data_IF_249443023944
#
_entry.id   IF_249443023944
#
_cell.length_a   1.000
_cell.length_b   1.000
_cell.length_c   1.000
_cell.angle_alpha   90.00
_cell.angle_beta   90.00
_cell.angle_gamma   90.00
#
_symmetry.space_group_name_H-M   'P 1'
#
loop_
_entity.id
_entity.type
_entity.pdbx_description
1 polymer ?
#
# COMPACT_ATOMS: atom_id res chain seq x y z
N UNK A 1 -9.89 -6.49 -12.64
CA UNK A 1 -10.36 -7.14 -11.75
C UNK A 1 -11.46 -7.51 -11.43
N UNK A 2 -11.98 -8.28 -11.69
CA UNK A 2 -13.11 -9.02 -11.35
C UNK A 2 -13.19 -10.28 -10.44
N UNK A 3 -12.18 -10.84 -10.19
CA UNK A 3 -11.67 -11.91 -9.07
C UNK A 3 -11.63 -10.85 -7.37
N UNK A 4 -11.04 -10.09 -7.78
CA UNK A 4 -10.95 -9.07 -6.29
C UNK A 4 -12.18 -9.08 -5.90
N UNK A 5 -12.99 -8.07 -6.67
CA UNK A 5 -14.30 -7.77 -6.27
C UNK A 5 -15.28 -8.72 -5.67
N UNK A 6 -15.07 -9.76 -6.20
CA UNK A 6 -15.61 -11.02 -5.25
C UNK A 6 -15.13 -11.76 -4.33
N UNK A 7 -14.12 -11.14 -4.01
CA UNK A 7 -13.42 -11.84 -2.42
C UNK A 7 -13.98 -10.74 -1.26
N UNK A 8 -14.24 -9.00 -1.31
CA UNK A 8 -14.63 -8.27 -0.99
C UNK A 8 -16.41 -8.76 -0.60
N UNK A 9 -17.08 -9.20 -1.88
CA UNK A 9 -18.17 -9.48 -1.46
C UNK A 9 -18.34 -10.48 0.04
N UNK A 10 -17.61 -11.36 0.03
CA UNK A 10 -17.46 -12.77 0.94
C UNK A 10 -17.43 -12.33 2.60
N UNK A 11 -16.65 -11.01 2.91
CA UNK A 11 -16.02 -10.73 4.02
C UNK A 11 -17.11 -9.48 4.87
N UNK A 12 -18.20 -9.32 4.14
CA UNK A 12 -19.17 -8.39 4.31
C UNK A 12 -20.56 -8.46 3.99
N UNK A 13 -21.72 -8.23 4.74
CA UNK A 13 -23.21 -8.70 3.84
C UNK A 13 -23.73 -7.44 4.87
N UNK A 14 -24.10 -6.71 3.69
CA UNK A 14 -25.58 -5.82 4.75
C UNK A 14 -26.71 -6.27 5.14
N UNK A 15 -26.63 -7.62 5.04
CA UNK A 15 -27.64 -8.73 5.99
C UNK A 15 -27.39 -9.30 7.22
N UNK A 16 -26.35 -8.57 7.55
CA UNK A 16 -25.69 -9.22 8.92
C UNK A 16 -25.63 -7.80 9.77
N UNK A 17 -26.64 -7.73 10.57
CA UNK A 17 -26.20 -6.43 11.47
C UNK A 17 -24.97 -6.16 12.04
N UNK A 18 -24.41 -7.42 12.47
CA UNK A 18 -23.10 -7.04 12.88
C UNK A 18 -21.99 -6.40 11.97
N UNK A 19 -22.17 -6.73 10.87
CA UNK A 19 -21.01 -6.42 9.54
C UNK A 19 -21.73 -4.44 9.42
N UNK A 20 -22.74 -4.65 9.40
CA UNK A 20 -23.31 -2.97 9.44
C UNK A 20 -22.68 -2.49 10.67
N UNK A 21 -22.74 -2.61 11.53
CA UNK A 21 -22.17 -2.02 12.58
C UNK A 21 -21.01 -1.77 12.71
N UNK A 22 -19.93 -3.08 12.47
CA UNK A 22 -18.55 -2.82 12.27
C UNK A 22 -18.07 -1.84 11.83
N UNK A 23 -19.22 -1.22 10.26
CA UNK A 23 -18.84 -0.66 8.85
C UNK A 23 -18.90 0.65 9.93
N UNK A 24 -19.93 0.71 10.66
CA UNK A 24 -20.13 2.20 11.22
C UNK A 24 -19.36 2.66 12.12
N UNK A 25 -18.91 1.81 12.98
CA UNK A 25 -18.01 2.14 14.14
C UNK A 25 -16.50 2.38 13.33
N UNK A 26 -16.07 1.53 12.42
CA UNK A 26 -15.04 2.04 11.26
C UNK A 26 -15.44 2.93 10.96
N UNK A 27 -16.41 3.93 10.55
CA UNK A 27 -16.73 5.10 9.64
C UNK A 27 -16.49 6.38 10.74
N UNK A 28 -16.89 6.02 12.41
CA UNK A 28 -16.76 6.81 13.51
C UNK A 28 -15.27 7.10 13.78
N UNK A 29 -14.73 5.61 13.44
CA UNK A 29 -13.34 6.13 14.08
C UNK A 29 -12.05 6.68 13.30
N UNK A 30 -12.83 6.83 11.81
CA UNK A 30 -11.80 6.97 10.97
C UNK A 30 -12.17 8.72 11.34
N UNK A 31 -13.44 9.44 11.25
CA UNK A 31 -13.54 10.68 12.36
C UNK A 31 -12.39 11.12 12.70
N UNK A 32 -12.05 10.28 14.22
CA UNK A 32 -11.56 10.34 14.87
C UNK A 32 -10.27 10.53 14.44
N UNK A 33 -9.67 9.51 13.92
CA UNK A 33 -8.30 9.45 13.47
C UNK A 33 -7.86 10.36 12.30
N UNK A 34 -8.71 10.83 11.77
CA UNK A 34 -8.48 12.48 10.75
C UNK A 34 -7.98 13.68 11.80
N UNK A 35 -9.11 13.79 13.09
CA UNK A 35 -8.35 14.46 14.04
C UNK A 35 -7.09 14.71 14.97
N UNK A 36 -6.39 13.02 14.71
CA UNK A 36 -5.50 12.67 15.58
C UNK A 36 -5.89 12.69 17.35
N UNK A 37 -6.98 11.85 17.07
CA UNK A 37 -7.82 11.29 18.64
C UNK A 37 -7.34 10.23 18.41
N UNK A 38 -6.51 9.64 18.62
CA UNK A 38 -5.61 8.28 18.16
C UNK A 38 -6.75 6.91 19.67
N UNK A 39 -7.08 7.39 20.69
CA UNK A 39 -7.37 7.04 21.87
C UNK A 39 -8.94 6.17 21.48
N UNK A 40 -9.87 7.63 21.19
CA UNK A 40 -10.85 7.60 20.43
C UNK A 40 -11.33 6.39 19.16
N UNK A 41 -10.03 6.80 18.48
CA UNK A 41 -10.23 6.17 17.10
C UNK A 41 -10.30 4.68 17.27
N UNK A 42 -8.69 3.98 18.23
CA UNK A 42 -8.55 2.92 18.41
C UNK A 42 -9.59 2.45 19.30
N UNK A 43 -10.35 2.73 20.02
CA UNK A 43 -11.27 2.38 20.98
C UNK A 43 -12.48 2.19 20.26
N UNK A 44 -12.96 2.26 19.28
CA UNK A 44 -14.25 2.30 18.25
C UNK A 44 -13.08 1.23 17.32
N UNK A 45 -12.46 1.18 16.66
CA UNK A 45 -11.64 0.24 15.56
C UNK A 45 -11.66 -1.33 16.48
N UNK A 46 -11.68 -1.26 17.55
CA UNK A 46 -11.44 -2.91 18.39
C UNK A 46 -12.90 -3.38 18.44
N UNK A 47 -14.16 -2.08 18.47
CA UNK A 47 -15.64 -2.69 18.77
C UNK A 47 -15.77 -3.14 17.10
N UNK A 48 -15.31 -2.26 16.44
CA UNK A 48 -15.37 -2.38 14.78
C UNK A 48 -14.78 -4.21 14.68
N UNK A 49 -14.12 -4.55 14.92
CA UNK A 49 -13.12 -5.76 15.09
C UNK A 49 -13.74 -7.15 15.70
N UNK A 50 -14.23 -7.00 16.94
CA UNK A 50 -14.74 -7.33 17.28
C UNK A 50 -16.21 -8.33 16.45
N UNK A 51 -16.89 -7.10 16.22
CA UNK A 51 -18.08 -7.48 15.14
C UNK A 51 -17.68 -8.51 14.14
N UNK A 52 -17.04 -7.57 13.32
CA UNK A 52 -16.57 -8.40 12.23
C UNK A 52 -15.23 -8.24 12.30
N UNK A 53 -14.17 -9.81 12.76
CA UNK A 53 -12.49 -10.13 12.61
C UNK A 53 -12.36 -10.07 11.20
N UNK A 54 -13.01 -10.46 10.15
CA UNK A 54 -12.53 -9.92 8.80
C UNK A 54 -12.66 -8.97 7.64
N UNK A 55 -13.25 -7.79 8.57
CA UNK A 55 -13.00 -6.88 7.99
C UNK A 55 -11.37 -6.16 8.33
N UNK A 56 -10.50 -6.55 7.79
CA UNK A 56 -9.26 -6.14 7.95
C UNK A 56 -8.70 -4.42 7.53
N UNK A 57 -9.69 -3.77 7.10
CA UNK A 57 -9.63 -2.50 7.25
C UNK A 57 -9.67 -2.09 8.33
N UNK A 58 -10.06 -2.16 9.09
CA UNK A 58 -10.01 -1.85 10.83
C UNK A 58 -8.61 -1.86 11.33
N UNK A 59 -7.87 -3.07 11.10
CA UNK A 59 -6.29 -3.68 11.37
C UNK A 59 -5.38 -2.26 10.49
N UNK A 60 -5.87 -2.39 9.12
CA UNK A 60 -5.05 -1.19 8.68
C UNK A 60 -4.96 -0.02 9.11
N UNK A 61 -6.49 0.54 9.83
CA UNK A 61 -6.47 1.70 10.39
C UNK A 61 -5.61 2.04 11.95
N UNK A 62 -6.30 0.97 12.37
CA UNK A 62 -5.47 0.97 13.98
C UNK A 62 -3.86 0.43 13.61
N UNK A 63 -3.09 -0.13 12.88
CA UNK A 63 -1.50 0.07 12.59
C UNK A 63 -1.26 1.87 12.06
N UNK A 64 -2.17 2.26 11.29
CA UNK A 64 -1.79 3.49 10.98
C UNK A 64 -1.66 4.65 12.17
N UNK A 65 -2.85 4.37 13.01
CA UNK A 65 -3.01 5.53 14.10
C UNK A 65 -1.66 5.01 15.21
N UNK A 66 -1.54 3.51 15.75
CA UNK A 66 -0.37 3.59 16.47
C UNK A 66 0.82 3.97 15.71
N UNK A 67 1.35 4.05 14.55
CA UNK A 67 2.29 4.53 14.07
C UNK A 67 2.34 6.09 13.95
N UNK A 68 1.27 6.56 13.69
CA UNK A 68 1.38 8.07 13.77
C UNK A 68 1.35 8.55 14.66
N UNK A 69 0.89 7.97 15.77
CA UNK A 69 0.81 8.08 17.33
C UNK A 69 2.27 7.76 17.73
N UNK A 70 3.50 7.35 17.32
CA UNK A 70 4.70 7.00 17.16
C UNK A 70 5.26 5.71 18.15
N UNK A 71 4.02 5.21 18.00
CA UNK A 71 3.73 3.83 18.65
C UNK A 71 4.96 2.46 17.49
N UNK A 72 5.54 2.64 16.87
CA UNK A 72 5.63 1.29 15.82
C UNK A 72 5.56 -0.07 16.69
N UNK A 73 5.95 -0.20 17.93
CA UNK A 73 6.18 -1.65 18.28
C UNK A 73 4.34 -1.76 18.32
N UNK A 74 3.61 -1.27 18.82
CA UNK A 74 1.92 -1.81 18.62
C UNK A 74 1.44 -1.61 16.85
N UNK A 75 2.11 -0.90 16.19
CA UNK A 75 1.77 -0.70 14.80
C UNK A 75 2.32 -2.15 14.20
N UNK A 76 4.01 -2.48 14.10
CA UNK A 76 4.06 -4.03 13.97
C UNK A 76 3.48 -5.23 14.50
N UNK A 77 2.97 -5.11 15.57
CA UNK A 77 2.35 -6.18 16.11
C UNK A 77 0.90 -6.30 15.20
N UNK A 78 -0.12 -5.51 15.15
CA UNK A 78 -0.98 -5.07 14.26
C UNK A 78 -0.70 -5.78 12.80
N UNK A 79 0.58 -5.26 12.14
CA UNK A 79 1.00 -5.85 10.95
C UNK A 79 1.55 -7.18 10.44
N UNK A 80 1.98 -8.03 11.95
CA UNK A 80 1.86 -9.05 12.03
C UNK A 80 1.08 -10.39 11.29
N UNK A 81 -0.40 -9.87 11.48
CA UNK A 81 -1.76 -10.34 11.31
C UNK A 81 -1.46 -10.57 9.65
N UNK A 82 -1.39 -9.59 8.72
CA UNK A 82 -1.46 -9.89 7.52
C UNK A 82 -0.58 -11.06 6.70
N UNK A 83 -0.88 -11.49 6.43
CA UNK A 83 -0.66 -13.25 5.81
C UNK A 83 -0.14 -12.96 4.45
N UNK A 84 0.83 -13.58 3.87
CA UNK A 84 1.31 -13.92 1.99
C UNK A 84 0.16 -13.79 1.43
N UNK A 85 -0.86 -14.99 1.65
CA UNK A 85 -2.20 -15.37 0.94
C UNK A 85 -3.54 -14.27 0.53
N UNK A 86 -3.30 -12.96 1.58
CA UNK A 86 -4.05 -11.56 1.40
C UNK A 86 -2.71 -10.93 0.64
N UNK A 87 -2.34 -11.02 -0.96
CA UNK A 87 -1.39 -10.17 -1.33
C UNK A 87 -1.25 -8.37 -1.01
N UNK A 88 -2.68 -8.06 -1.03
CA UNK A 88 -2.52 -6.34 -0.66
C UNK A 88 -2.49 -5.93 0.55
N UNK A 89 -3.38 -6.84 1.47
CA UNK A 89 -2.69 -6.62 3.01
C UNK A 89 -1.39 -6.76 3.22
N UNK A 90 -0.84 -8.08 2.64
CA UNK A 90 0.75 -8.40 3.29
C UNK A 90 1.16 -7.39 2.12
N UNK A 91 1.24 -7.15 0.94
CA UNK A 91 1.72 -5.59 0.67
C UNK A 91 1.76 -4.02 1.07
N UNK A 92 0.55 -4.08 2.18
CA UNK A 92 0.31 -3.00 2.73
C UNK A 92 1.23 -3.13 4.24
N UNK A 93 1.35 -4.30 4.27
CA UNK A 93 2.50 -4.52 5.58
C UNK A 93 3.55 -4.11 5.23
N UNK A 94 4.07 -4.76 4.33
CA UNK A 94 5.86 -4.72 3.50
C UNK A 94 5.85 -3.17 3.34
N UNK A 95 5.15 -2.29 2.83
CA UNK A 95 5.23 -0.84 2.70
C UNK A 95 5.21 -0.13 3.92
N UNK A 96 4.08 -0.43 4.98
CA UNK A 96 4.00 0.32 6.19
C UNK A 96 5.69 -0.19 6.96
N UNK A 97 6.36 -1.36 7.22
CA UNK A 97 7.30 -1.74 8.09
C UNK A 97 8.20 -1.13 7.02
N UNK A 98 8.20 -0.85 5.77
CA UNK A 98 9.48 -0.46 5.28
C UNK A 98 10.04 0.69 5.41
N UNK A 99 8.95 2.09 5.39
CA UNK A 99 8.75 3.19 5.99
C UNK A 99 9.31 3.24 7.35
N UNK A 100 8.59 2.83 8.44
CA UNK A 100 8.77 2.22 9.80
C UNK A 100 10.64 2.28 10.06
N UNK A 101 11.30 1.47 8.83
CA UNK A 101 12.63 0.95 9.22
C UNK A 101 13.09 2.00 8.56
N UNK A 102 12.65 2.78 7.24
CA UNK A 102 13.92 4.09 6.89
C UNK A 102 13.52 5.17 8.14
N UNK A 103 12.48 5.14 8.42
CA UNK A 103 12.63 6.01 9.55
C UNK A 103 13.32 6.11 10.48
N UNK A 104 13.72 4.93 10.91
CA UNK A 104 14.34 4.52 12.96
C UNK A 104 15.77 3.78 12.43
N UNK A 105 15.84 3.36 11.05
CA UNK A 105 16.99 2.71 11.08
C UNK A 105 17.73 3.08 9.35
N UNK A 106 17.63 2.99 8.73
CA UNK A 106 18.14 3.58 7.27
C UNK A 106 17.10 2.97 5.81
N UNK A 107 17.52 3.75 5.09
CA UNK A 107 16.83 3.42 3.61
C UNK A 107 17.40 2.32 2.98
N UNK A 108 18.66 1.56 3.08
CA UNK A 108 19.30 0.18 3.03
C UNK A 108 18.30 -0.89 3.24
N UNK A 109 18.78 -0.48 4.89
CA UNK A 109 17.58 -1.77 5.41
C UNK A 109 16.17 -1.78 4.79
N UNK A 110 15.28 -0.39 4.89
CA UNK A 110 14.16 -0.93 4.28
C UNK A 110 13.86 -1.27 2.91
N UNK A 111 15.12 -0.38 1.98
CA UNK A 111 15.14 -1.08 0.58
C UNK A 111 15.12 -3.21 0.51
N UNK A 112 16.48 -3.48 1.12
CA UNK A 112 16.06 -4.92 1.56
C UNK A 112 14.97 -5.75 1.46
N UNK A 113 14.39 -4.95 3.38
CA UNK A 113 13.45 -5.76 3.51
C UNK A 113 11.82 -5.58 2.62
N UNK A 114 11.95 -4.32 1.63
CA UNK A 114 11.19 -4.43 0.79
C UNK A 114 11.11 -4.79 -0.76
N UNK A 115 12.39 -5.18 -0.96
CA UNK A 115 12.69 -6.29 -2.18
C UNK A 115 12.77 -7.78 -2.08
N UNK A 116 12.83 -7.91 -0.28
CA UNK A 116 12.96 -9.53 0.11
C UNK A 116 11.34 -9.84 0.09
N UNK A 117 10.54 -9.01 0.21
CA UNK A 117 8.98 -9.14 0.57
C UNK A 117 8.32 -9.14 -0.84
N UNK A 118 8.68 -8.50 -1.86
CA UNK A 118 8.25 -7.94 -3.20
C UNK A 118 8.34 -9.57 -3.67
N UNK A 119 9.74 -10.24 -3.61
CA UNK A 119 10.43 -10.83 -4.52
C UNK A 119 9.57 -12.29 -4.16
N UNK A 120 9.03 -12.25 -2.66
CA UNK A 120 8.32 -13.24 -2.10
C UNK A 120 6.51 -13.36 -2.69
N UNK A 121 6.08 -12.43 -3.53
CA UNK A 121 4.64 -11.95 -3.95
C UNK A 121 4.43 -12.85 -5.25
N UNK A 122 3.93 -14.32 -5.59
CA UNK A 122 3.99 -14.93 -6.63
C UNK A 122 3.12 -14.04 -8.00
N UNK A 123 3.38 -13.66 -9.29
CA UNK A 123 2.21 -12.69 -9.91
C UNK A 123 1.75 -11.50 -8.89
N UNK A 124 2.82 -10.09 -8.70
CA UNK A 124 2.28 -9.05 -8.17
C UNK A 124 1.29 -8.32 -9.23
N UNK A 125 0.52 -7.95 -8.80
CA UNK A 125 -0.80 -7.40 -9.58
C UNK A 125 -0.47 -5.69 -9.97
N UNK A 126 -0.84 -5.44 -10.73
CA UNK A 126 -0.35 -3.86 -11.65
C UNK A 126 -0.45 -2.90 -10.21
N UNK A 127 -1.14 -2.43 -9.72
CA UNK A 127 -1.00 -1.67 -8.04
C UNK A 127 0.60 -2.23 -7.03
N UNK A 128 0.70 -3.68 -6.83
CA UNK A 128 1.97 -3.65 -6.46
C UNK A 128 3.11 -3.34 -7.10
N UNK A 129 3.05 -4.02 -8.73
CA UNK A 129 3.99 -2.96 -9.15
C UNK A 129 4.70 -2.02 -9.18
N UNK A 130 3.36 -0.92 -9.48
CA UNK A 130 3.72 0.47 -9.41
C UNK A 130 3.92 0.69 -7.76
N UNK A 131 3.43 0.44 -7.15
CA UNK A 131 3.99 0.95 -5.81
C UNK A 131 5.71 0.72 -5.40
N UNK A 132 6.06 -1.21 -6.24
CA UNK A 132 7.44 -1.33 -6.38
C UNK A 132 8.29 -0.04 -6.88
N UNK A 133 8.11 0.06 -8.00
CA UNK A 133 8.52 1.14 -9.12
C UNK A 133 8.54 2.32 -8.06
N UNK A 134 7.79 3.00 -7.53
CA UNK A 134 7.47 3.93 -7.03
C UNK A 134 8.84 4.17 -5.97
N UNK A 135 8.56 3.03 -4.95
CA UNK A 135 9.24 3.28 -3.75
C UNK A 135 10.77 3.46 -4.29
N UNK A 136 11.28 1.95 -5.36
CA UNK A 136 12.52 2.34 -5.65
C UNK A 136 12.99 3.84 -6.30
N UNK A 137 12.45 4.83 -6.85
CA UNK A 137 12.57 5.80 -7.60
C UNK A 137 12.69 6.53 -5.85
N UNK A 138 12.17 6.54 -5.06
CA UNK A 138 12.14 7.51 -4.16
C UNK A 138 13.08 6.78 -3.45
N UNK A 139 14.22 6.04 -3.28
CA UNK A 139 15.18 5.36 -3.02
C UNK A 139 16.30 5.75 -3.76
N UNK A 140 15.82 6.24 -4.87
CA UNK A 140 17.04 6.29 -6.15
C UNK A 140 17.33 5.71 -6.75
N UNK A 141 16.44 4.21 -6.63
CA UNK A 141 17.08 3.02 -7.15
C UNK A 141 16.44 3.19 -8.93
N UNK A 142 16.66 3.99 -9.63
CA UNK A 142 16.55 4.49 -10.49
C UNK A 142 16.23 3.43 -11.78
N UNK A 143 17.33 2.60 -11.75
CA UNK A 143 17.50 1.74 -12.72
C UNK A 143 15.78 0.17 -12.87
N UNK A 144 16.30 0.22 -11.59
CA UNK A 144 15.11 -0.46 -10.83
C UNK A 144 13.54 0.21 -11.20
N UNK A 145 13.36 1.22 -10.83
CA UNK A 145 12.07 1.69 -10.92
C UNK A 145 11.40 2.30 -12.35
N UNK A 146 12.71 2.47 -13.71
CA UNK A 146 12.67 2.30 -15.21
C UNK A 146 11.99 0.91 -15.91
N UNK A 147 12.82 -0.03 -14.96
CA UNK A 147 12.76 -1.48 -15.12
C UNK A 147 11.28 -2.10 -15.25
N UNK A 148 10.41 -1.48 -13.65
CA UNK A 148 9.45 -1.60 -13.30
C UNK A 148 8.07 -0.86 -14.38
N UNK A 149 8.43 0.28 -14.22
CA UNK A 149 7.47 1.29 -15.01
C UNK A 149 7.68 0.80 -16.75
N UNK A 150 9.15 -0.21 -17.11
CA UNK A 150 8.61 -0.57 -19.16
C UNK A 150 7.82 -1.69 -18.72
N UNK A 151 7.92 -2.61 -17.93
CA UNK A 151 7.00 -3.58 -17.71
C UNK A 151 5.63 -3.51 -17.47
N UNK A 152 4.99 -2.39 -16.71
CA UNK A 152 3.75 -2.09 -16.43
C UNK A 152 3.59 -1.12 -17.66
N UNK A 153 4.32 -1.09 -18.60
CA UNK A 153 3.48 -0.24 -19.96
C UNK A 153 2.99 -1.12 -20.84
N UNK A 154 3.85 -2.34 -20.60
CA UNK A 154 3.30 -3.41 -21.60
C UNK A 154 2.16 -4.03 -21.14
N UNK A 155 1.61 -3.84 -19.59
CA UNK A 155 0.28 -4.51 -19.16
C UNK A 155 -1.21 -3.60 -19.09
N UNK A 156 -0.62 -2.34 -19.45
CA UNK A 156 -1.93 -0.77 -19.52
C UNK A 156 -1.98 -0.55 -20.76
N UNK A 157 -3.59 -0.12 -20.89
CA UNK A 157 -4.33 0.30 -22.01
C UNK A 157 -3.27 1.20 -22.81
N UNK A 158 -3.29 1.27 -24.35
CA UNK A 158 -2.59 2.62 -24.77
C UNK A 158 -3.39 3.46 -24.44
N UNK A 159 -3.12 4.75 -24.85
CA UNK A 159 -3.72 6.08 -24.63
C UNK A 159 -4.61 5.97 -23.49
N UNK A 160 -4.28 5.06 -21.99
CA UNK A 160 -4.88 5.42 -21.12
C UNK A 160 -4.07 6.37 -20.17
N UNK A 161 -5.22 7.10 -19.19
CA UNK A 161 -4.22 7.52 -18.16
C UNK A 161 -3.73 7.21 -16.87
N UNK A 162 -3.79 5.78 -16.95
CA UNK A 162 -2.52 4.77 -16.22
C UNK A 162 -1.25 5.09 -17.19
N UNK A 163 -1.41 4.77 -18.40
CA UNK A 163 0.18 5.05 -18.83
C UNK A 163 0.89 5.89 -19.07
N UNK A 164 0.06 7.43 -19.14
CA UNK A 164 0.79 8.47 -19.08
C UNK A 164 1.15 9.11 -17.67
N UNK A 165 0.80 8.02 -16.77
CA UNK A 165 1.41 8.43 -15.07
C UNK A 165 2.23 7.52 -15.29
N UNK A 166 2.66 6.63 -16.15
CA UNK A 166 3.99 5.79 -16.12
C UNK A 166 4.59 5.70 -16.65
N UNK A 167 4.58 6.92 -17.92
CA UNK A 167 5.53 7.23 -18.85
C UNK A 167 5.90 8.36 -18.08
N UNK A 168 4.87 9.94 -17.70
CA UNK A 168 5.59 10.66 -16.38
C UNK A 168 6.75 10.03 -15.81
N UNK A 169 6.37 9.43 -14.74
CA UNK A 169 7.38 8.44 -13.54
C UNK A 169 8.77 7.89 -14.39
N UNK A 170 8.57 7.37 -15.55
CA UNK A 170 9.64 6.66 -16.31
C UNK A 170 10.96 7.85 -16.61
N UNK A 171 10.20 8.75 -17.27
CA UNK A 171 10.56 10.04 -17.85
C UNK A 171 11.64 10.86 -16.84
N UNK A 172 10.96 11.24 -15.82
CA UNK A 172 11.50 11.95 -14.73
C UNK A 172 12.65 11.17 -13.99
N UNK A 173 12.81 9.80 -13.79
CA UNK A 173 13.80 8.30 -13.50
C UNK A 173 14.89 8.60 -14.44
N UNK A 174 14.63 8.73 -15.75
CA UNK A 174 15.44 9.01 -17.16
C UNK A 174 16.19 10.20 -16.91
N UNK A 175 15.41 11.20 -16.25
CA UNK A 175 15.84 12.79 -16.36
C UNK A 175 17.41 12.56 -15.11
N UNK A 176 16.44 12.18 -13.46
CA UNK A 176 17.37 12.08 -12.57
C UNK A 176 18.94 11.42 -12.76
N UNK A 177 19.38 10.59 -13.95
CA UNK A 177 19.87 9.39 -14.06
C UNK A 177 20.52 10.45 -15.32
N UNK A 178 20.29 11.57 -15.80
CA UNK A 178 20.70 12.80 -16.85
C UNK A 178 20.78 11.86 -18.35
N UNK A 179 19.67 11.10 -18.74
CA UNK A 179 19.14 10.42 -19.91
C UNK A 179 18.15 11.59 -20.35
N UNK A 180 18.35 12.53 -20.39
CA UNK A 180 17.54 13.78 -21.30
C UNK A 180 16.59 13.56 -22.67
N UNK A 181 17.40 11.95 -23.82
CA UNK A 181 16.73 11.67 -24.26
C UNK A 181 15.30 11.29 -24.57
N UNK A 182 15.84 10.45 -23.17
CA UNK A 182 14.93 9.36 -23.10
C UNK A 182 13.57 9.69 -22.56
N UNK A 183 13.90 10.93 -21.26
CA UNK A 183 13.15 11.48 -20.54
C UNK A 183 11.93 12.19 -21.62
N UNK A 184 12.59 13.12 -22.63
CA UNK A 184 11.84 13.71 -23.36
C UNK A 184 10.71 13.20 -24.08
N UNK A 185 11.28 11.59 -24.50
CA UNK A 185 10.34 10.72 -25.55
C UNK A 185 9.36 10.58 -24.67
N UNK A 186 9.18 9.66 -23.16
CA UNK A 186 8.45 9.53 -22.18
C UNK A 186 7.35 10.57 -22.10
N UNK A 187 8.03 11.93 -22.10
CA UNK A 187 7.33 13.43 -21.64
C UNK A 187 6.15 13.87 -22.92
N UNK A 188 6.62 13.68 -23.81
CA UNK A 188 6.37 13.90 -25.27
C UNK A 188 4.94 13.17 -25.82
N UNK A 189 4.85 11.76 -25.22
CA UNK A 189 4.33 10.47 -25.32
C UNK A 189 2.89 10.36 -24.54
#
# INVERSE_FOLDING_TARGET
>A
DNEDYKKFKTHFSCKNENDILAEIFYLVSNLFSTQNIFDQSNFYLRISEYLNPKFYFNRTLLAENYYLNKNNYQANKILEDFKKKDKLYFWYKTKKIGRILSEDNSEEEAAIYIKKHFNSIKSPTLKILYDYANINKGFENYEIAIEYYTELMKKVEKNSYALSRILYRRGSSYERMGNYEKADKDMLE
#
